data_IF_815874201457
#
_entry.id   IF_815874201457
#
_cell.length_a   1.000
_cell.length_b   1.000
_cell.length_c   1.000
_cell.angle_alpha   90.00
_cell.angle_beta   90.00
_cell.angle_gamma   90.00
#
_symmetry.space_group_name_H-M   'P 1'
#
loop_
_entity.id
_entity.type
_entity.pdbx_description
1 polymer ?
#
# COMPACT_ATOMS: atom_id res chain seq x y z
N UNK A 1 8.29 -61.88 29.20
CA UNK A 1 6.60 -62.03 28.85
C UNK A 1 6.80 -60.87 27.78
N UNK A 2 6.24 -61.38 26.66
CA UNK A 2 6.29 -60.82 25.55
C UNK A 2 4.56 -60.22 25.26
N UNK A 3 4.39 -58.69 25.43
CA UNK A 3 3.18 -58.18 25.48
C UNK A 3 2.80 -58.19 23.80
N UNK A 4 1.26 -58.56 23.79
CA UNK A 4 1.16 -58.55 21.98
C UNK A 4 -0.03 -57.31 21.83
N UNK A 5 0.77 -56.71 21.04
CA UNK A 5 0.46 -55.68 20.87
C UNK A 5 -0.76 -56.01 19.26
N UNK A 6 -2.16 -55.57 20.00
CA UNK A 6 -3.31 -55.67 19.32
C UNK A 6 -3.98 -54.91 18.20
N UNK A 7 -3.60 -54.76 16.78
CA UNK A 7 -3.59 -53.93 15.51
C UNK A 7 -5.29 -54.20 15.83
N UNK A 8 -6.18 -52.93 15.24
CA UNK A 8 -7.32 -53.32 15.65
C UNK A 8 -7.85 -51.98 14.42
N UNK A 9 -8.44 -52.56 13.16
CA UNK A 9 -8.38 -51.10 12.26
C UNK A 9 -9.12 -49.94 13.19
N UNK A 10 -8.88 -48.70 12.34
CA UNK A 10 -9.77 -47.63 12.90
C UNK A 10 -10.92 -47.20 12.12
N UNK A 11 -12.29 -47.69 13.31
CA UNK A 11 -13.01 -47.89 12.09
C UNK A 11 -13.78 -46.07 11.66
N UNK A 12 -13.30 -45.11 12.20
CA UNK A 12 -13.42 -43.68 12.12
C UNK A 12 -12.59 -42.79 11.43
N UNK A 13 -12.33 -42.53 10.43
CA UNK A 13 -11.37 -40.83 10.05
C UNK A 13 -12.41 -40.18 9.76
N UNK A 14 -12.01 -39.05 10.74
CA UNK A 14 -13.05 -37.83 10.29
C UNK A 14 -12.60 -37.24 8.74
N UNK A 15 -13.39 -36.40 8.18
CA UNK A 15 -12.79 -35.98 6.92
C UNK A 15 -12.24 -34.97 6.82
N UNK A 16 -11.01 -35.44 6.05
CA UNK A 16 -9.43 -35.34 5.72
C UNK A 16 -9.84 -33.50 5.20
N UNK A 17 -9.48 -32.67 6.45
CA UNK A 17 -8.93 -31.32 5.91
C UNK A 17 -7.99 -30.76 6.13
N UNK A 18 -7.83 -29.71 5.16
CA UNK A 18 -6.41 -29.26 5.28
C UNK A 18 -6.46 -28.03 6.71
N UNK A 19 -5.26 -28.13 7.02
CA UNK A 19 -4.99 -27.23 8.28
C UNK A 19 -5.69 -26.01 8.10
N UNK A 20 -6.89 -25.07 9.12
CA UNK A 20 -6.95 -23.74 9.10
C UNK A 20 -5.70 -22.93 9.38
N UNK A 21 -5.83 -21.75 9.26
CA UNK A 21 -5.24 -20.72 9.72
C UNK A 21 -5.08 -20.36 10.86
N UNK A 22 -5.84 -20.65 11.80
CA UNK A 22 -5.77 -20.48 13.42
C UNK A 22 -5.24 -22.09 13.83
N UNK A 23 -5.36 -22.83 12.92
CA UNK A 23 -4.49 -24.16 13.46
C UNK A 23 -3.06 -24.27 12.62
N UNK A 24 -3.08 -23.62 12.10
CA UNK A 24 -1.47 -23.20 12.02
C UNK A 24 -0.90 -22.31 12.65
N UNK A 25 -1.53 -21.10 12.93
CA UNK A 25 -0.94 -20.16 13.90
C UNK A 25 -0.82 -21.17 15.77
N UNK A 26 -1.81 -21.89 15.98
CA UNK A 26 -1.46 -22.88 17.11
C UNK A 26 -0.61 -23.99 17.33
N UNK A 27 -0.22 -24.44 16.20
CA UNK A 27 0.58 -25.38 16.02
C UNK A 27 1.77 -24.77 14.70
N UNK A 28 2.24 -24.32 13.98
CA UNK A 28 3.49 -24.27 12.94
C UNK A 28 4.09 -25.77 12.78
N UNK A 29 4.21 -26.81 13.77
CA UNK A 29 4.49 -27.58 13.02
C UNK A 29 4.05 -28.59 12.45
N UNK A 30 2.39 -28.61 12.27
CA UNK A 30 1.56 -29.24 11.46
C UNK A 30 1.92 -29.21 9.59
N UNK A 31 2.25 -27.47 9.98
CA UNK A 31 2.50 -28.04 8.16
C UNK A 31 4.21 -28.55 8.00
N UNK A 32 4.46 -29.31 8.61
CA UNK A 32 5.99 -30.04 8.72
C UNK A 32 5.78 -31.16 8.91
N UNK A 33 4.52 -31.94 8.65
CA UNK A 33 3.83 -32.63 8.86
C UNK A 33 3.51 -33.41 7.40
N UNK A 34 4.79 -33.83 6.80
CA UNK A 34 4.85 -34.49 5.16
C UNK A 34 4.44 -36.24 5.39
N UNK A 35 3.61 -36.70 4.83
CA UNK A 35 3.03 -37.98 5.34
C UNK A 35 4.61 -38.42 4.63
N UNK A 36 5.41 -39.27 5.53
CA UNK A 36 6.31 -40.52 4.87
C UNK A 36 6.50 -40.86 3.71
N UNK A 37 5.49 -41.36 3.16
CA UNK A 37 5.06 -41.71 1.57
C UNK A 37 5.21 -40.84 1.01
N UNK A 38 5.09 -39.43 1.50
CA UNK A 38 5.62 -38.47 -0.08
C UNK A 38 6.72 -37.72 0.37
N UNK A 39 7.95 -38.40 1.37
CA UNK A 39 8.85 -38.16 1.26
C UNK A 39 10.29 -39.48 0.49
N UNK A 40 9.17 -40.09 0.31
CA UNK A 40 9.73 -41.10 -0.47
C UNK A 40 9.75 -41.46 -1.96
N UNK A 41 8.86 -41.18 -2.24
CA UNK A 41 8.40 -40.57 -3.93
C UNK A 41 9.23 -39.22 -4.32
N UNK A 42 10.29 -39.54 -4.89
CA UNK A 42 10.95 -38.59 -6.23
C UNK A 42 10.15 -37.95 -6.99
N UNK A 43 9.69 -38.37 -7.91
CA UNK A 43 8.51 -37.69 -8.72
C UNK A 43 7.52 -37.06 -8.42
N UNK A 44 7.10 -36.97 -7.27
CA UNK A 44 6.18 -36.13 -5.95
C UNK A 44 6.72 -35.03 -5.85
N UNK A 45 7.74 -35.22 -5.04
CA UNK A 45 9.03 -33.73 -4.90
C UNK A 45 9.36 -33.45 -5.83
N UNK A 46 10.21 -33.73 -7.25
CA UNK A 46 10.06 -32.64 -8.39
C UNK A 46 9.09 -32.10 -9.18
N UNK A 47 7.66 -32.80 -8.79
CA UNK A 47 6.71 -31.67 -9.52
C UNK A 47 5.74 -31.08 -8.88
N UNK A 48 6.08 -31.34 -7.22
CA UNK A 48 5.95 -30.20 -6.27
C UNK A 48 7.14 -29.12 -6.28
N UNK A 49 8.24 -29.37 -6.86
CA UNK A 49 9.25 -28.03 -6.37
C UNK A 49 8.99 -27.91 -7.66
N UNK A 50 8.31 -28.27 -8.76
CA UNK A 50 8.29 -27.85 -10.57
C UNK A 50 7.01 -26.60 -10.26
N UNK A 51 6.54 -27.00 -9.41
CA UNK A 51 4.97 -26.22 -9.74
C UNK A 51 5.55 -24.95 -8.74
N UNK A 52 5.99 -25.71 -7.58
CA UNK A 52 6.41 -24.05 -7.20
C UNK A 52 7.40 -23.11 -7.95
N UNK A 53 8.30 -23.82 -8.59
CA UNK A 53 9.01 -23.11 -9.66
C UNK A 53 8.42 -22.46 -10.19
N UNK A 54 7.39 -22.83 -10.95
CA UNK A 54 6.35 -22.24 -12.32
C UNK A 54 5.46 -21.26 -11.71
N UNK A 55 5.58 -21.68 -10.57
CA UNK A 55 4.68 -20.61 -9.66
C UNK A 55 5.06 -18.99 -9.14
N UNK A 56 7.00 -19.27 -8.63
CA UNK A 56 7.28 -17.92 -8.59
C UNK A 56 7.98 -16.92 -9.52
N UNK A 57 7.76 -18.06 -10.66
CA UNK A 57 8.28 -17.14 -12.12
C UNK A 57 7.16 -16.11 -12.77
N UNK A 58 6.26 -16.47 -11.99
CA UNK A 58 4.76 -15.79 -13.07
C UNK A 58 4.37 -14.43 -12.95
N UNK A 59 5.54 -13.92 -13.79
CA UNK A 59 5.89 -12.30 -14.17
C UNK A 59 4.66 -12.63 -15.93
N UNK A 60 3.46 -12.70 -15.59
CA UNK A 60 2.50 -12.79 -16.86
C UNK A 60 2.53 -11.18 -17.19
N UNK A 61 3.22 -10.75 -18.50
CA UNK A 61 3.39 -9.59 -19.36
C UNK A 61 1.85 -9.75 -19.90
N UNK A 62 1.33 -9.32 -20.13
CA UNK A 62 0.17 -8.89 -20.19
C UNK A 62 -0.17 -8.42 -22.33
N UNK A 63 -0.21 -9.48 -23.08
CA UNK A 63 -0.17 -9.35 -24.30
C UNK A 63 -0.83 -8.10 -24.79
N UNK A 64 -1.70 -7.36 -24.13
CA UNK A 64 -2.49 -6.17 -24.81
C UNK A 64 -2.23 -4.91 -24.63
N UNK A 65 -0.99 -4.61 -24.65
CA UNK A 65 -0.19 -3.28 -24.26
C UNK A 65 1.26 -3.70 -24.61
N UNK A 66 1.46 -3.46 -26.14
CA UNK A 66 2.65 -3.18 -26.54
C UNK A 66 2.42 -1.41 -27.38
N UNK A 67 2.96 -0.84 -26.27
CA UNK A 67 3.28 0.16 -27.30
C UNK A 67 4.67 0.50 -26.53
N UNK A 68 5.63 0.21 -27.23
CA UNK A 68 6.98 0.85 -27.28
C UNK A 68 7.97 0.95 -26.06
N UNK A 69 8.56 -0.47 -26.11
CA UNK A 69 9.75 -0.67 -24.93
C UNK A 69 11.14 -0.64 -25.63
N UNK A 70 11.95 0.19 -25.62
CA UNK A 70 13.21 -0.05 -26.02
C UNK A 70 13.89 -0.76 -24.88
N UNK A 71 14.47 -1.80 -25.45
CA UNK A 71 15.31 -2.82 -24.87
C UNK A 71 16.75 -2.01 -23.94
N UNK A 72 16.49 -0.72 -23.86
CA UNK A 72 17.64 -0.38 -23.03
C UNK A 72 17.46 0.34 -21.40
N UNK A 73 16.33 0.03 -20.92
CA UNK A 73 15.68 0.59 -19.95
C UNK A 73 15.94 0.02 -18.52
N UNK A 74 16.75 0.03 -17.44
CA UNK A 74 16.72 -0.66 -16.21
C UNK A 74 15.27 0.08 -15.76
N UNK A 75 14.07 -0.46 -15.72
CA UNK A 75 13.26 0.04 -15.48
C UNK A 75 13.14 -0.61 -13.71
N UNK A 76 12.85 0.19 -12.85
CA UNK A 76 12.99 -0.28 -11.55
C UNK A 76 11.43 0.26 -11.53
N UNK A 77 10.63 -0.98 -9.98
CA UNK A 77 9.64 -0.97 -9.69
C UNK A 77 9.59 -0.54 -8.31
N UNK A 78 9.41 0.39 -7.48
CA UNK A 78 9.34 1.03 -6.04
C UNK A 78 7.94 0.52 -5.84
N UNK A 79 8.16 -0.18 -4.57
CA UNK A 79 7.59 -0.63 -3.92
C UNK A 79 6.52 0.26 -2.95
N UNK A 80 5.42 0.38 -2.51
CA UNK A 80 4.98 1.36 -1.77
C UNK A 80 5.35 0.88 -0.14
N UNK A 81 5.61 2.63 0.60
CA UNK A 81 6.22 2.45 2.04
C UNK A 81 4.87 2.79 3.32
N UNK A 82 4.33 2.07 3.54
CA UNK A 82 2.92 1.95 4.35
C UNK A 82 3.45 2.75 5.64
N UNK A 83 2.93 3.87 5.92
CA UNK A 83 2.33 4.55 7.16
C UNK A 83 1.57 5.43 7.35
N UNK A 84 0.56 5.07 8.46
CA UNK A 84 -0.82 5.85 8.83
C UNK A 84 -1.57 4.85 7.84
N UNK A 85 -3.32 4.93 7.49
CA UNK A 85 -4.02 4.52 7.50
C UNK A 85 -4.12 5.00 5.87
N UNK A 86 -4.08 6.64 5.38
CA UNK A 86 -3.86 7.12 4.67
C UNK A 86 -5.68 7.03 3.96
N UNK A 87 -6.66 7.49 4.75
CA UNK A 87 -7.79 7.48 4.16
C UNK A 87 -8.63 8.59 5.47
N UNK A 88 -9.29 9.38 4.41
CA UNK A 88 -10.26 10.58 5.07
C UNK A 88 -11.23 10.75 4.85
N UNK A 89 -12.44 11.18 5.47
CA UNK A 89 -13.36 11.83 5.00
C UNK A 89 -13.96 12.94 5.50
N UNK A 90 -14.77 14.16 4.92
CA UNK A 90 -15.36 14.87 5.22
C UNK A 90 -17.15 15.05 4.59
N UNK A 91 -17.61 16.22 5.94
CA UNK A 91 -18.98 15.81 5.54
C UNK A 91 -20.04 16.40 6.39
N UNK A 92 -20.97 16.11 6.34
CA UNK A 92 -22.54 17.15 7.07
C UNK A 92 -22.57 16.54 8.87
N UNK A 93 -21.70 15.38 8.91
CA UNK A 93 -21.41 14.93 10.81
C UNK A 93 -20.20 14.69 10.59
N UNK A 94 -18.90 15.89 10.89
CA UNK A 94 -18.09 15.12 11.33
C UNK A 94 -17.67 14.52 12.81
N UNK A 95 -17.41 13.69 13.01
CA UNK A 95 -17.15 13.48 14.78
C UNK A 95 -16.20 14.13 15.08
N UNK A 96 -14.83 14.34 14.19
CA UNK A 96 -13.32 14.70 14.33
C UNK A 96 -13.58 15.63 13.03
N UNK A 97 -12.39 16.69 13.46
CA UNK A 97 -12.03 17.31 12.62
C UNK A 97 -10.93 16.65 11.41
N UNK A 98 -11.19 17.28 10.08
CA UNK A 98 -10.03 16.90 9.13
C UNK A 98 -8.92 17.22 8.96
N UNK A 99 -7.92 16.57 9.38
CA UNK A 99 -6.41 17.06 9.25
C UNK A 99 -5.62 16.83 7.94
N UNK A 100 -5.16 17.25 7.07
CA UNK A 100 -4.45 17.00 5.97
C UNK A 100 -3.26 17.57 6.39
N UNK A 101 -2.44 17.29 5.57
CA UNK A 101 -0.81 17.89 5.01
C UNK A 101 -1.22 18.37 3.71
N UNK A 102 -0.18 19.86 3.74
CA UNK A 102 -0.08 20.90 2.61
C UNK A 102 0.52 20.07 1.62
N UNK A 103 0.48 19.79 -0.30
CA UNK A 103 1.62 19.16 -0.56
C UNK A 103 2.93 19.55 -0.58
N UNK A 104 2.58 21.14 -0.76
CA UNK A 104 4.01 22.19 -0.64
C UNK A 104 4.78 21.58 0.53
N UNK A 105 4.09 21.61 2.04
CA UNK A 105 4.73 20.76 3.22
C UNK A 105 5.04 19.58 2.75
N UNK A 106 4.37 18.88 2.63
CA UNK A 106 5.13 17.31 2.29
C UNK A 106 6.02 16.88 1.17
N UNK A 107 6.26 18.06 0.10
CA UNK A 107 6.87 17.93 -1.07
C UNK A 107 8.69 18.34 -0.24
N UNK A 108 8.34 19.13 0.20
CA UNK A 108 9.55 20.05 1.26
C UNK A 108 10.07 18.88 1.93
N UNK A 109 9.40 18.25 3.11
CA UNK A 109 10.14 16.98 3.52
C UNK A 109 10.57 15.95 3.13
N UNK A 110 9.53 15.39 1.66
CA UNK A 110 10.40 14.63 1.19
C UNK A 110 11.78 14.92 0.65
N UNK A 111 12.11 16.35 0.18
CA UNK A 111 13.30 16.95 -0.59
C UNK A 111 14.05 16.94 0.67
N UNK A 112 14.22 17.38 1.62
CA UNK A 112 14.86 17.34 2.81
C UNK A 112 15.37 15.90 3.14
N UNK A 113 14.47 14.97 3.91
CA UNK A 113 15.23 13.60 3.86
C UNK A 113 15.68 13.10 2.80
N UNK A 114 15.25 13.06 1.48
CA UNK A 114 16.13 12.43 0.47
C UNK A 114 17.45 13.46 0.37
N UNK A 115 17.65 14.46 0.49
CA UNK A 115 18.92 15.71 0.40
C UNK A 115 20.03 14.85 1.55
N UNK A 116 19.13 14.11 2.88
CA UNK A 116 20.31 13.96 3.59
C UNK A 116 20.97 12.91 3.61
N UNK A 117 20.16 11.75 2.82
CA UNK A 117 20.79 10.45 1.89
C UNK A 117 21.71 10.97 0.43
N UNK A 118 21.87 11.98 0.14
CA UNK A 118 22.10 12.28 -0.92
C UNK A 118 21.52 12.09 -2.63
N UNK A 119 19.95 11.94 -2.58
CA UNK A 119 19.36 12.27 -3.47
C UNK A 119 18.73 13.54 -3.45
N UNK A 120 18.69 14.17 -5.02
CA UNK A 120 18.29 15.36 -5.23
C UNK A 120 16.98 15.54 -6.08
N UNK A 121 16.08 15.77 -5.28
CA UNK A 121 14.87 16.29 -6.61
C UNK A 121 14.75 17.39 -7.13
N UNK A 122 15.27 18.19 -7.92
CA UNK A 122 15.71 19.52 -8.36
C UNK A 122 14.75 19.85 -9.82
N UNK A 123 14.42 18.15 -10.44
CA UNK A 123 14.33 18.97 -11.63
C UNK A 123 12.36 17.76 -11.57
N UNK A 124 11.87 18.38 -13.25
CA UNK A 124 10.30 17.87 -13.34
C UNK A 124 10.38 16.99 -14.38
N UNK A 125 9.52 15.52 -13.87
CA UNK A 125 9.62 15.15 -15.15
C UNK A 125 7.94 14.58 -15.08
N UNK A 126 7.24 14.50 -16.53
CA UNK A 126 6.06 13.50 -16.76
C UNK A 126 6.27 12.33 -17.24
N UNK A 127 5.48 11.53 -16.83
CA UNK A 127 4.99 10.15 -16.61
C UNK A 127 4.15 9.99 -17.41
N UNK A 128 3.77 9.53 -18.81
CA UNK A 128 2.72 9.02 -19.38
C UNK A 128 2.10 7.99 -19.02
N UNK A 129 0.86 7.96 -18.98
CA UNK A 129 0.26 7.16 -18.57
C UNK A 129 -0.93 6.15 -19.49
N UNK A 130 -1.14 4.90 -19.65
CA UNK A 130 -2.17 4.32 -19.77
C UNK A 130 -3.32 3.85 -18.87
N UNK A 131 -3.28 3.61 -17.85
CA UNK A 131 -3.85 3.25 -16.53
C UNK A 131 -3.96 3.73 -15.24
N UNK A 132 -3.66 5.10 -15.49
CA UNK A 132 -3.99 6.01 -13.85
C UNK A 132 -5.05 5.30 -13.07
N UNK A 133 -5.15 5.82 -12.77
CA UNK A 133 -6.44 4.77 -11.37
C UNK A 133 -7.21 6.41 -11.34
N UNK A 134 -8.41 6.13 -11.79
CA UNK A 134 -9.64 6.52 -11.30
C UNK A 134 -10.15 6.69 -9.88
N UNK A 135 -10.32 8.16 -9.05
CA UNK A 135 -10.71 8.47 -8.01
C UNK A 135 -12.14 7.65 -7.81
N UNK A 136 -12.55 7.83 -6.30
CA UNK A 136 -14.45 7.90 -5.78
C UNK A 136 -14.07 8.70 -4.82
N UNK A 137 -14.94 9.46 -4.27
CA UNK A 137 -15.27 10.20 -3.77
C UNK A 137 -16.36 10.04 -2.69
N UNK A 138 -17.34 9.28 -3.24
CA UNK A 138 -18.61 8.74 -3.22
C UNK A 138 -18.95 7.59 -2.64
N UNK A 139 -18.95 7.13 -1.15
CA UNK A 139 -19.10 6.05 -0.71
C UNK A 139 -19.80 4.58 -1.55
N UNK A 140 -19.29 3.70 -1.57
CA UNK A 140 -20.01 2.51 -2.37
C UNK A 140 -20.44 2.03 -3.27
N UNK A 141 -19.26 2.76 -4.15
CA UNK A 141 -18.71 2.53 -5.54
C UNK A 141 -17.72 2.20 -5.83
N UNK A 142 -17.51 0.83 -5.73
CA UNK A 142 -16.40 -0.01 -5.86
C UNK A 142 -15.82 -0.21 -7.21
N UNK A 143 -16.29 0.00 -8.34
CA UNK A 143 -15.91 0.36 -9.82
C UNK A 143 -14.24 0.33 -10.16
N UNK A 144 -13.81 0.13 -10.28
CA UNK A 144 -12.23 0.46 -10.85
C UNK A 144 -12.37 0.85 -11.93
N UNK A 145 -11.94 2.00 -12.45
CA UNK A 145 -12.23 2.54 -13.42
C UNK A 145 -10.40 3.08 -13.77
N UNK A 146 -9.75 3.10 -15.17
CA UNK A 146 -8.46 3.88 -15.11
C UNK A 146 -8.51 5.25 -16.32
N UNK A 147 -8.01 6.00 -16.24
CA UNK A 147 -7.87 6.90 -17.56
C UNK A 147 -6.12 6.84 -18.11
N UNK A 148 -6.28 7.61 -19.19
CA UNK A 148 -4.86 7.91 -20.04
C UNK A 148 -4.80 9.55 -19.87
N UNK A 149 -3.55 9.74 -19.83
CA UNK A 149 -2.90 11.05 -19.91
C UNK A 149 -1.17 11.57 -19.36
N UNK A 150 -1.28 12.46 -18.68
CA UNK A 150 0.38 12.77 -18.39
C UNK A 150 0.24 13.14 -17.10
N UNK A 151 0.64 12.77 -16.10
CA UNK A 151 1.13 13.23 -15.15
C UNK A 151 2.17 13.89 -14.54
N UNK A 152 2.96 15.00 -13.95
CA UNK A 152 4.17 15.84 -13.83
C UNK A 152 4.21 14.92 -12.42
N UNK A 153 5.15 15.39 -12.13
CA UNK A 153 5.55 14.47 -11.02
C UNK A 153 6.23 15.55 -10.15
N UNK A 154 5.77 15.57 -8.78
CA UNK A 154 6.42 16.63 -7.25
C UNK A 154 7.96 16.47 -7.71
N UNK A 155 8.50 15.72 -7.94
CA UNK A 155 10.41 15.66 -7.94
C UNK A 155 11.15 14.61 -8.71
N UNK A 156 12.01 15.01 -9.65
CA UNK A 156 12.75 14.17 -10.09
C UNK A 156 14.20 14.25 -10.07
N UNK A 157 14.98 13.18 -9.55
CA UNK A 157 16.29 12.72 -9.60
C UNK A 157 17.31 13.02 -11.14
N UNK A 158 17.61 13.32 -11.77
CA UNK A 158 18.00 13.20 -12.85
C UNK A 158 19.53 12.20 -13.40
N UNK A 159 20.35 12.30 -11.89
CA UNK A 159 21.23 11.35 -12.08
C UNK A 159 20.83 9.63 -11.46
N UNK A 160 19.54 9.61 -10.62
CA UNK A 160 19.40 8.29 -10.26
C UNK A 160 18.10 7.67 -11.26
N UNK A 161 17.77 8.74 -11.95
CA UNK A 161 16.69 8.45 -12.73
C UNK A 161 14.85 8.48 -12.42
N UNK A 162 14.70 8.48 -10.96
CA UNK A 162 13.92 8.35 -10.18
C UNK A 162 13.36 9.67 -9.94
N UNK A 163 12.15 9.40 -9.76
CA UNK A 163 11.07 10.47 -9.39
C UNK A 163 10.03 10.09 -8.42
N UNK A 164 9.34 10.82 -7.89
CA UNK A 164 8.26 10.71 -7.12
C UNK A 164 7.38 11.68 -7.19
N UNK A 165 6.13 11.03 -6.58
CA UNK A 165 4.50 11.83 -6.75
C UNK A 165 4.11 11.57 -5.68
N UNK A 166 3.56 12.37 -4.57
CA UNK A 166 2.77 12.92 -3.44
C UNK A 166 1.51 12.91 -3.69
N UNK A 167 0.39 11.98 -3.36
CA UNK A 167 -1.02 11.52 -3.21
C UNK A 167 -1.63 12.22 -2.49
N UNK A 168 -2.15 13.53 -2.44
CA UNK A 168 -3.06 14.44 -1.67
C UNK A 168 -3.84 14.18 -1.57
N UNK A 169 -5.08 15.02 -1.03
CA UNK A 169 -6.60 15.43 -0.87
C UNK A 169 -7.15 15.64 -2.45
N UNK A 170 -6.20 16.38 -2.54
CA UNK A 170 -6.37 17.13 -3.80
C UNK A 170 -5.88 16.03 -5.33
N UNK A 171 -5.20 15.59 -5.24
CA UNK A 171 -5.31 14.86 -6.62
C UNK A 171 -5.91 13.68 -6.37
N UNK A 172 -6.68 13.27 -5.48
CA UNK A 172 -7.87 12.50 -5.06
C UNK A 172 -8.98 13.18 -5.69
N UNK A 173 -8.99 13.82 -5.66
CA UNK A 173 -10.44 14.89 -6.11
C UNK A 173 -10.13 15.19 -7.35
N UNK A 174 -8.93 15.71 -7.91
CA UNK A 174 -8.66 15.54 -9.55
C UNK A 174 -8.74 14.78 -10.26
N UNK A 175 -8.73 13.48 -9.66
CA UNK A 175 -8.90 11.98 -10.17
C UNK A 175 -9.95 11.67 -10.47
N UNK A 176 -11.49 12.36 -9.27
CA UNK A 176 -12.13 11.84 -9.26
C UNK A 176 -13.11 11.56 -10.20
N UNK A 177 -14.36 10.50 -10.98
CA UNK A 177 -15.01 10.46 -11.84
C UNK A 177 -16.23 11.62 -11.79
N UNK A 178 -16.37 12.26 -12.82
CA UNK A 178 -17.39 12.72 -12.86
C UNK A 178 -18.67 11.94 -12.76
N UNK A 179 -19.62 12.43 -11.83
CA UNK A 179 -20.51 11.25 -11.53
C UNK A 179 -22.01 12.31 -11.01
N UNK A 180 -22.66 11.74 -11.46
CA UNK A 180 -24.73 12.47 -11.27
C UNK A 180 -24.78 12.10 -9.97
N UNK A 181 -24.21 11.63 -9.06
CA UNK A 181 -24.02 11.26 -7.82
C UNK A 181 -23.72 12.19 -6.99
N UNK A 182 -24.53 12.95 -5.86
CA UNK A 182 -24.38 14.21 -4.71
C UNK A 182 -24.64 13.31 -3.26
N UNK A 183 -23.60 13.52 -2.33
CA UNK A 183 -23.61 12.83 -0.79
C UNK A 183 -22.95 15.00 -0.62
N UNK A 184 -23.74 13.88 1.13
CA UNK A 184 -23.00 15.27 1.86
C UNK A 184 -21.78 14.66 2.79
N UNK A 185 -21.42 13.96 2.19
CA UNK A 185 -19.83 12.82 2.89
C UNK A 185 -18.64 12.95 1.45
N UNK A 186 -18.02 13.24 1.61
CA UNK A 186 -16.65 12.90 0.71
C UNK A 186 -15.84 11.49 1.84
N UNK A 187 -15.12 11.17 0.99
CA UNK A 187 -14.65 9.77 1.32
C UNK A 187 -12.87 9.63 0.22
N UNK A 188 -12.10 9.79 1.01
CA UNK A 188 -10.63 10.27 0.66
C UNK A 188 -9.41 8.68 0.78
N UNK A 189 -9.37 8.46 -0.33
CA UNK A 189 -8.42 7.06 -0.35
C UNK A 189 -7.19 7.08 -1.06
N UNK A 190 -6.24 7.70 -0.43
CA UNK A 190 -4.78 8.39 -0.68
C UNK A 190 -3.98 7.02 -0.62
N UNK A 191 -3.89 5.84 0.04
CA UNK A 191 -3.09 4.69 0.35
C UNK A 191 -3.78 4.05 -0.94
N UNK A 192 -4.77 3.83 -1.02
CA UNK A 192 -5.32 2.96 -1.74
C UNK A 192 -4.71 3.83 -3.24
N UNK A 193 -5.23 4.83 -3.67
CA UNK A 193 -4.40 5.67 -4.46
C UNK A 193 -3.30 5.71 -5.12
N UNK A 194 -2.58 5.59 -4.19
CA UNK A 194 -0.88 5.57 -3.94
C UNK A 194 -0.56 4.06 -4.67
N UNK A 195 -1.06 2.87 -3.57
CA UNK A 195 -1.08 1.53 -4.33
C UNK A 195 -1.60 1.28 -5.98
N UNK A 196 -2.28 1.90 -6.16
CA UNK A 196 -2.77 1.16 -7.75
C UNK A 196 -1.85 2.23 -8.31
N UNK A 197 -1.55 3.58 -8.12
CA UNK A 197 -0.59 4.66 -8.99
C UNK A 197 0.72 3.69 -9.44
N UNK A 198 1.10 3.54 -7.81
CA UNK A 198 3.03 2.88 -7.65
C UNK A 198 3.00 1.36 -8.88
N UNK A 199 1.84 1.30 -8.99
CA UNK A 199 1.97 -0.20 -9.59
C UNK A 199 2.05 -0.18 -11.66
N UNK A 200 1.86 0.90 -11.54
CA UNK A 200 1.41 1.56 -13.01
C UNK A 200 2.66 2.69 -13.65
N UNK A 201 2.98 3.42 -12.56
CA UNK A 201 4.43 3.98 -12.71
C UNK A 201 5.64 3.37 -12.43
N UNK A 202 6.34 3.72 -13.44
CA UNK A 202 8.20 2.82 -13.32
C UNK A 202 9.03 4.09 -13.27
N UNK A 203 9.97 3.64 -12.28
CA UNK A 203 11.12 4.92 -11.84
C UNK A 203 10.86 5.98 -10.63
N UNK A 204 9.55 5.52 -9.86
CA UNK A 204 8.60 6.68 -9.51
C UNK A 204 8.38 6.39 -8.04
N UNK A 205 8.83 6.69 -7.35
CA UNK A 205 8.47 6.24 -5.46
C UNK A 205 7.05 6.95 -5.49
N UNK A 206 6.00 6.29 -5.12
CA UNK A 206 4.67 7.11 -4.61
C UNK A 206 4.47 6.97 -2.98
N UNK A 207 4.49 8.39 -2.59
CA UNK A 207 4.00 8.64 -1.54
C UNK A 207 2.66 9.11 -1.26
N UNK A 208 2.13 9.50 0.14
CA UNK A 208 0.55 9.32 0.25
C UNK A 208 0.32 10.06 1.91
N UNK A 209 -0.90 10.83 1.62
CA UNK A 209 -0.75 11.42 2.87
C UNK A 209 -1.25 10.54 3.97
N UNK A 210 -0.46 10.59 5.12
CA UNK A 210 -1.21 9.23 5.74
C UNK A 210 -2.05 9.46 6.28
N UNK A 211 -3.24 10.73 6.39
CA UNK A 211 -4.30 10.73 7.12
C UNK A 211 -4.36 10.65 8.29
N UNK A 212 -5.20 11.37 9.15
CA UNK A 212 -5.35 11.56 10.78
C UNK A 212 -6.01 10.16 11.35
N UNK A 213 -5.95 10.09 12.30
CA UNK A 213 -6.55 8.86 13.36
C UNK A 213 -7.58 9.21 13.98
N UNK A 214 -9.13 9.45 13.47
CA UNK A 214 -10.10 9.92 13.72
C UNK A 214 -10.82 9.03 14.96
N UNK A 215 -10.25 8.09 15.64
CA UNK A 215 -10.60 6.97 16.86
C UNK A 215 -9.75 8.09 17.83
N UNK A 216 -8.48 8.45 17.94
CA UNK A 216 -8.06 9.57 18.90
C UNK A 216 -9.56 10.98 19.28
N UNK A 217 -9.80 11.02 18.55
CA UNK A 217 -10.87 12.77 18.68
C UNK A 217 -12.14 11.77 19.80
N UNK A 218 -11.53 12.63 21.01
CA UNK A 218 -12.83 12.83 22.22
C UNK A 218 -13.28 13.79 22.75
N UNK A 219 -14.35 14.08 22.48
CA UNK A 219 -14.69 15.66 22.83
C UNK A 219 -16.23 15.43 23.44
N UNK A 220 -16.14 15.98 25.05
CA UNK A 220 -17.90 16.49 25.80
C UNK A 220 -18.40 17.05 24.67
N UNK A 221 -19.25 16.91 24.29
CA UNK A 221 -20.32 17.37 23.36
C UNK A 221 -21.42 18.43 24.27
N UNK A 222 -21.55 18.32 25.73
CA UNK A 222 -22.14 19.22 26.52
C UNK A 222 -20.93 20.00 27.55
N UNK A 223 -19.45 20.36 26.57
CA UNK A 223 -18.50 21.09 27.19
C UNK A 223 -18.82 22.44 26.85
N UNK A 224 -18.53 23.30 27.15
CA UNK A 224 -18.56 25.17 26.61
C UNK A 224 -17.75 25.14 25.19
N UNK A 225 -18.04 25.91 24.72
CA UNK A 225 -17.35 26.09 23.06
C UNK A 225 -16.02 26.30 22.88
N UNK A 226 -15.36 26.87 23.71
CA UNK A 226 -13.90 27.30 24.45
C UNK A 226 -13.06 26.08 24.36
N UNK A 227 -13.90 25.31 25.57
CA UNK A 227 -13.25 23.93 25.43
C UNK A 227 -13.43 23.30 24.08
N UNK A 228 -14.40 23.36 23.55
CA UNK A 228 -15.01 22.25 22.34
C UNK A 228 -13.44 22.64 21.54
N UNK A 229 -13.44 24.03 21.38
CA UNK A 229 -12.29 24.90 20.27
C UNK A 229 -11.11 24.54 20.35
N UNK A 230 -10.65 24.34 21.89
CA UNK A 230 -8.89 24.22 22.29
C UNK A 230 -8.83 22.71 22.05
N UNK A 231 -10.17 22.05 22.18
CA UNK A 231 -9.71 20.41 21.79
C UNK A 231 -9.54 19.87 20.51
N UNK A 232 -10.22 20.62 19.64
CA UNK A 232 -9.80 20.84 18.00
C UNK A 232 -8.72 21.46 17.60
N UNK A 233 -8.10 22.55 18.65
CA UNK A 233 -6.83 22.67 17.63
C UNK A 233 -5.37 21.88 18.21
N UNK A 234 -5.82 21.15 19.70
CA UNK A 234 -4.97 20.78 20.13
C UNK A 234 -4.79 18.92 19.58
N UNK A 235 -6.28 18.61 18.54
CA UNK A 235 -6.42 17.12 18.31
C UNK A 235 -5.51 17.89 16.74
N UNK A 236 -5.81 19.02 16.26
CA UNK A 236 -5.24 19.45 14.64
C UNK A 236 -3.67 19.59 14.97
N UNK A 237 -3.26 19.70 16.01
CA UNK A 237 -1.41 19.77 15.91
C UNK A 237 -1.36 18.27 16.41
N UNK A 238 -1.66 17.79 17.37
CA UNK A 238 -1.38 16.20 17.56
C UNK A 238 -1.41 15.68 16.21
N UNK A 239 -2.35 15.95 15.53
CA UNK A 239 -2.68 14.42 14.25
C UNK A 239 -1.72 14.84 12.98
N UNK A 240 -1.20 16.40 13.38
CA UNK A 240 -0.31 16.93 12.27
C UNK A 240 1.22 16.58 12.72
N UNK A 241 1.85 16.45 13.59
CA UNK A 241 2.83 15.97 13.83
C UNK A 241 3.02 14.42 13.69
N UNK A 242 1.79 13.32 14.08
CA UNK A 242 1.63 12.08 13.83
C UNK A 242 1.78 11.91 12.26
N UNK A 243 1.15 12.81 11.30
CA UNK A 243 1.14 12.49 9.76
C UNK A 243 2.48 13.34 9.01
N UNK A 244 3.03 13.84 9.80
CA UNK A 244 4.59 14.48 9.37
C UNK A 244 5.39 13.24 9.79
N UNK A 245 5.29 12.54 10.78
CA UNK A 245 6.11 11.46 11.31
C UNK A 245 6.01 10.05 10.13
N UNK A 246 5.06 10.17 9.66
CA UNK A 246 3.92 8.80 9.10
C UNK A 246 4.99 9.46 7.67
N UNK A 247 4.93 10.06 7.42
CA UNK A 247 5.57 10.91 5.95
C UNK A 247 6.93 10.74 6.15
N UNK A 248 7.41 11.35 7.01
CA UNK A 248 9.39 10.74 7.31
C UNK A 248 9.39 9.44 6.98
N UNK A 249 8.85 8.46 7.76
CA UNK A 249 8.64 7.51 8.03
C UNK A 249 8.74 6.45 6.49
N UNK A 250 7.63 6.73 5.80
CA UNK A 250 7.63 6.69 4.46
C UNK A 250 8.49 6.89 3.58
N UNK A 251 9.68 8.31 3.56
CA UNK A 251 10.56 8.83 2.64
C UNK A 251 12.06 8.03 3.25
N UNK A 252 11.57 7.97 4.70
CA UNK A 252 13.14 7.11 5.03
C UNK A 252 13.19 5.08 4.87
N UNK A 253 12.10 4.62 4.77
CA UNK A 253 12.36 3.05 4.60
C UNK A 253 12.45 3.05 2.67
N UNK A 254 12.14 4.15 2.22
CA UNK A 254 12.37 4.13 0.82
C UNK A 254 13.60 4.34 0.30
N UNK A 255 14.26 5.79 1.04
CA UNK A 255 15.54 5.58 0.91
C UNK A 255 16.31 4.62 1.30
N UNK A 256 16.19 3.63 2.30
CA UNK A 256 16.65 2.29 3.22
C UNK A 256 16.59 1.48 1.98
N UNK A 257 15.37 0.94 1.65
CA UNK A 257 15.51 0.76 0.12
C UNK A 257 16.28 0.74 -1.20
N UNK A 258 16.38 2.47 -1.39
CA UNK A 258 17.40 2.44 -2.43
C UNK A 258 18.67 1.87 -1.63
N UNK A 259 19.10 2.32 -0.56
CA UNK A 259 20.45 1.71 0.05
C UNK A 259 20.71 0.59 -0.51
N UNK A 260 19.39 -0.63 0.37
CA UNK A 260 19.74 -2.03 0.01
C UNK A 260 19.62 -2.65 -1.41
N UNK A 261 18.79 -1.87 -2.80
CA UNK A 261 18.90 -2.16 -3.95
C UNK A 261 20.71 -1.47 -4.73
N UNK A 262 21.50 -1.09 -3.76
CA UNK A 262 22.68 -0.58 -4.00
C UNK A 262 22.85 0.41 -5.55
N UNK A 263 21.25 1.56 -5.38
CA UNK A 263 21.29 2.59 -6.25
C UNK A 263 21.90 3.52 -5.64
N UNK A 264 21.75 3.76 -4.33
CA UNK A 264 22.63 4.63 -3.55
C UNK A 264 23.48 4.43 -2.48
#
# INVERSE_FOLDING_TARGET
MRSKLKVSPVLFYGTPKYPTKDAVRADPLILNALPQRWKAMPALCVAVSLTLSTGLFGCSRDPRGSDDVNEDDLSISVPIFEHGEGRGSYGCVMVAPAVYLSEEEAIQIIKEEAAAKGVVFDDTRKVKGTRFPATNIYPGDDDYETWRGEIELDGYDSDLQIGFEYVSVSDVSEWAKETDYWCSVDQYDMKGTAERLSEVVRNTAVFYDPGADPGTFEVDREADSETIERKFEQYESEQKELMLDNLRAQVRDFLDWLAAEDII
#
